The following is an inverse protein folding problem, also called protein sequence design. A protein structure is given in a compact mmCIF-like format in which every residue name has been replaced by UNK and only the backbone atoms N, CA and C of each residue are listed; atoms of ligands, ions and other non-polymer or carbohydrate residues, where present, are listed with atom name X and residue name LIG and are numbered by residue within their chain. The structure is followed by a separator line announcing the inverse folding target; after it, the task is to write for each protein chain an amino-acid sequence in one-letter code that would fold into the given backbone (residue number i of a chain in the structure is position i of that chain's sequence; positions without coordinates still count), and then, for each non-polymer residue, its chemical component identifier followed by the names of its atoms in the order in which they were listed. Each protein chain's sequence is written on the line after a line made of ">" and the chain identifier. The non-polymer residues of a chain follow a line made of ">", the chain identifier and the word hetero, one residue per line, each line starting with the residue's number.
data_IF_442494132400
#
_entry.id   IF_442494132400
#
_cell.length_a   1.000
_cell.length_b   1.000
_cell.length_c   1.000
_cell.angle_alpha   90.00
_cell.angle_beta   90.00
_cell.angle_gamma   90.00
#
_symmetry.space_group_name_H-M   'P 1'
#
loop_
_entity.id
_entity.type
_entity.pdbx_description
1 polymer ?
#
# COMPACT_ATOMS: atom_id res chain seq x y z
N UNK A 1 46.51 -32.32 -23.06
CA UNK A 1 46.33 -30.63 -23.32
C UNK A 1 45.41 -30.13 -24.42
N UNK A 2 44.62 -29.44 -23.63
CA UNK A 2 43.19 -28.37 -24.52
C UNK A 2 42.30 -29.44 -24.98
N UNK A 3 40.90 -29.71 -23.69
CA UNK A 3 40.23 -28.45 -23.79
C UNK A 3 39.18 -29.27 -22.43
N UNK A 4 40.22 -28.86 -21.52
CA UNK A 4 39.31 -28.46 -19.80
C UNK A 4 39.81 -26.60 -20.21
N UNK A 5 38.51 -26.35 -19.55
CA UNK A 5 38.33 -24.45 -19.53
C UNK A 5 37.01 -24.00 -20.53
N UNK A 6 36.19 -22.91 -20.44
CA UNK A 6 35.20 -22.57 -20.73
C UNK A 6 33.83 -23.27 -20.98
N UNK A 7 33.33 -23.38 -20.06
CA UNK A 7 31.38 -23.18 -20.04
C UNK A 7 31.18 -23.27 -18.35
N UNK A 8 31.93 -22.06 -17.72
CA UNK A 8 30.56 -20.82 -17.24
C UNK A 8 29.51 -21.69 -16.00
N UNK A 9 29.55 -22.20 -15.22
CA UNK A 9 29.93 -21.19 -14.36
C UNK A 9 28.25 -20.12 -14.00
N UNK A 10 26.79 -20.50 -14.33
CA UNK A 10 25.56 -20.13 -14.03
C UNK A 10 24.45 -20.90 -14.31
N UNK A 11 24.04 -21.66 -13.07
CA UNK A 11 22.95 -21.83 -12.55
C UNK A 11 22.92 -21.73 -11.38
N UNK A 12 23.08 -20.79 -10.68
CA UNK A 12 22.32 -19.86 -8.87
C UNK A 12 20.97 -19.91 -9.82
N UNK A 13 20.19 -20.64 -8.92
CA UNK A 13 18.63 -20.72 -8.49
C UNK A 13 18.55 -19.52 -8.62
N UNK A 14 17.59 -18.88 -9.49
CA UNK A 14 16.98 -17.45 -9.94
C UNK A 14 15.92 -17.43 -8.59
N UNK A 15 16.12 -16.47 -7.62
CA UNK A 15 15.34 -16.48 -6.36
C UNK A 15 14.75 -15.22 -7.15
N UNK A 16 13.23 -16.24 -7.47
CA UNK A 16 12.05 -15.38 -7.71
C UNK A 16 11.97 -14.05 -6.57
N UNK A 17 12.38 -13.26 -6.07
CA UNK A 17 12.16 -12.56 -5.31
C UNK A 17 10.79 -11.68 -6.31
N UNK A 18 9.71 -12.01 -5.69
CA UNK A 18 8.65 -11.47 -5.91
C UNK A 18 8.22 -10.25 -5.15
N UNK A 19 9.19 -9.21 -5.41
CA UNK A 19 8.88 -7.95 -5.33
C UNK A 19 7.50 -7.18 -5.52
N UNK A 20 6.36 -7.72 -4.46
CA UNK A 20 4.89 -7.13 -4.23
C UNK A 20 5.24 -5.68 -5.00
N UNK A 21 5.12 -5.39 -5.71
CA UNK A 21 5.32 -4.27 -6.47
C UNK A 21 3.87 -3.06 -5.06
N UNK A 22 4.33 -2.57 -4.45
CA UNK A 22 2.90 -1.81 -2.97
C UNK A 22 2.13 -0.91 -3.92
N UNK A 23 1.00 -1.18 -4.08
CA UNK A 23 0.63 -0.01 -5.00
C UNK A 23 -0.35 0.71 -4.44
N UNK A 24 -0.07 2.18 -4.70
CA UNK A 24 -0.71 3.27 -4.45
C UNK A 24 -2.08 2.97 -3.75
N UNK A 25 -3.05 3.56 -2.90
CA UNK A 25 -4.29 3.59 -3.05
C UNK A 25 -4.87 4.33 -4.14
N UNK A 26 -6.03 3.78 -4.88
CA UNK A 26 -6.57 4.13 -5.82
C UNK A 26 -7.56 3.93 -5.87
N UNK A 27 -8.44 3.20 -4.91
CA UNK A 27 -9.81 2.43 -4.73
C UNK A 27 -10.27 2.73 -3.08
N UNK A 28 -11.67 3.05 -3.06
CA UNK A 28 -12.10 3.62 -2.02
C UNK A 28 -11.96 1.93 -0.92
N UNK A 29 -12.21 2.11 0.03
CA UNK A 29 -12.03 0.69 0.95
C UNK A 29 -13.34 0.88 1.29
N UNK A 30 -14.40 1.71 1.24
CA UNK A 30 -16.17 1.65 1.73
C UNK A 30 -16.47 1.14 0.89
N UNK A 31 -16.79 1.34 -0.56
CA UNK A 31 -17.81 1.30 -1.74
C UNK A 31 -16.70 0.98 -2.77
N UNK A 32 -15.78 0.95 -3.12
CA UNK A 32 -15.22 0.91 -4.43
C UNK A 32 -14.82 2.04 -5.10
N UNK A 33 -15.55 2.71 -5.17
CA UNK A 33 -15.26 4.03 -6.06
C UNK A 33 -14.16 4.56 -5.83
N UNK A 34 -13.61 5.30 -7.44
CA UNK A 34 -12.12 5.77 -7.23
C UNK A 34 -12.37 6.49 -6.17
N UNK A 35 -10.59 6.81 -5.70
CA UNK A 35 -10.30 8.04 -4.68
C UNK A 35 -10.66 9.22 -4.72
N UNK A 36 -10.63 9.96 -3.88
CA UNK A 36 -10.52 11.44 -4.10
C UNK A 36 -9.42 12.06 -2.88
N UNK A 37 -8.32 12.39 -3.56
CA UNK A 37 -6.82 12.67 -2.67
C UNK A 37 -7.38 13.75 -1.70
N UNK A 38 -8.46 14.40 -1.77
CA UNK A 38 -8.92 15.90 -0.72
C UNK A 38 -9.91 15.12 0.14
N UNK A 39 -10.30 13.73 0.60
CA UNK A 39 -10.90 13.07 1.36
C UNK A 39 -10.40 11.52 1.64
N UNK A 40 -9.79 12.30 3.27
CA UNK A 40 -9.07 11.35 4.27
C UNK A 40 -9.29 11.11 5.38
N UNK A 41 -8.92 10.55 5.81
CA UNK A 41 -8.45 10.28 7.36
C UNK A 41 -7.62 9.38 7.58
N UNK A 42 -6.87 10.30 8.59
CA UNK A 42 -5.67 9.78 9.32
C UNK A 42 -6.02 8.93 10.74
N UNK A 43 -5.05 7.34 10.30
CA UNK A 43 -5.28 6.77 11.65
C UNK A 43 -4.65 5.51 11.72
N UNK A 44 -3.75 5.43 13.12
CA UNK A 44 -3.00 4.52 13.50
C UNK A 44 -1.17 4.85 12.40
N UNK A 45 -1.47 6.45 12.14
CA UNK A 45 0.27 6.55 11.15
C UNK A 45 -0.02 6.38 10.22
N UNK A 46 -1.28 5.76 9.52
CA UNK A 46 -1.81 6.22 8.25
C UNK A 46 -2.77 6.50 7.61
N UNK A 47 -2.63 7.04 6.45
CA UNK A 47 -3.70 7.83 5.69
C UNK A 47 -4.65 7.24 4.76
N UNK A 48 -5.60 7.48 4.85
CA UNK A 48 -6.88 6.08 4.25
C UNK A 48 -7.79 7.52 3.30
N UNK A 49 -7.43 7.52 1.89
CA UNK A 49 -8.72 7.74 1.29
C UNK A 49 -10.03 7.42 0.70
N UNK A 50 -10.78 7.89 0.86
CA UNK A 50 -12.60 7.84 0.17
C UNK A 50 -12.53 8.48 -0.90
N UNK A 51 -14.01 7.98 -1.80
CA UNK A 51 -14.30 8.62 -3.03
C UNK A 51 -15.79 9.86 -3.01
N UNK A 52 -15.95 9.59 -1.69
CA UNK A 52 -17.29 10.82 -1.25
C UNK A 52 -17.31 11.22 0.60
N UNK A 53 -17.84 12.23 0.87
CA UNK A 53 -17.40 12.72 1.71
C UNK A 53 -18.57 11.95 2.85
N UNK A 54 -19.07 11.15 2.12
CA UNK A 54 -20.44 10.12 2.84
C UNK A 54 -19.52 8.89 3.69
N UNK A 55 -18.41 8.31 2.75
CA UNK A 55 -17.28 7.52 3.29
C UNK A 55 -16.58 7.79 4.72
N UNK A 56 -16.21 9.53 4.82
CA UNK A 56 -15.86 9.31 6.25
C UNK A 56 -16.52 8.95 7.28
N UNK A 57 -17.51 9.16 7.72
CA UNK A 57 -18.21 8.38 8.92
C UNK A 57 -17.92 7.53 8.94
N UNK A 58 -18.46 5.92 8.09
CA UNK A 58 -17.82 4.78 8.41
C UNK A 58 -16.60 4.42 8.45
N UNK A 59 -15.46 5.02 7.20
CA UNK A 59 -14.05 5.16 7.65
C UNK A 59 -13.54 5.53 9.12
N UNK A 60 -14.23 6.37 9.81
CA UNK A 60 -13.16 6.75 11.32
C UNK A 60 -14.12 6.06 12.34
N UNK A 61 -15.31 5.32 12.26
CA UNK A 61 -16.02 4.34 13.25
C UNK A 61 -15.19 3.43 13.20
N UNK A 62 -14.28 2.75 12.19
CA UNK A 62 -13.24 1.62 12.20
C UNK A 62 -12.51 1.68 11.14
N UNK A 63 -11.13 2.82 11.29
CA UNK A 63 -10.41 2.69 10.55
C UNK A 63 -8.89 1.30 10.31
N UNK A 64 -9.22 1.19 11.52
CA UNK A 64 -8.03 -0.50 11.36
C UNK A 64 -8.99 -1.66 10.47
N UNK A 65 -10.27 -1.61 10.62
CA UNK A 65 -10.43 -2.60 9.54
C UNK A 65 -10.40 -2.28 8.02
N UNK A 66 -10.18 -1.04 7.49
CA UNK A 66 -9.81 -0.66 6.15
C UNK A 66 -8.69 -0.76 6.06
N UNK A 67 -7.80 -0.62 7.02
CA UNK A 67 -6.13 -0.81 6.90
C UNK A 67 -6.24 -1.99 6.31
N UNK A 68 -6.34 -3.01 7.33
CA UNK A 68 -6.35 -4.38 7.14
C UNK A 68 -6.70 -4.78 5.78
N UNK A 69 -7.94 -4.42 5.40
CA UNK A 69 -8.30 -4.15 3.94
C UNK A 69 -7.23 -3.79 3.28
N UNK A 70 -7.34 -3.03 2.82
CA UNK A 70 -6.09 -2.12 2.30
C UNK A 70 -4.89 -3.21 2.05
N UNK A 71 -4.04 -3.34 3.28
CA UNK A 71 -2.96 -3.90 3.20
C UNK A 71 -2.64 -5.47 3.04
N UNK A 72 -3.77 -6.44 3.01
CA UNK A 72 -4.30 -7.30 2.40
C UNK A 72 -4.44 -7.08 0.74
N UNK A 73 -4.99 -6.14 0.48
CA UNK A 73 -5.01 -6.11 -1.06
C UNK A 73 -3.38 -5.44 -2.01
N UNK A 74 -2.64 -5.24 -1.21
CA UNK A 74 -1.11 -4.68 -1.13
C UNK A 74 -1.06 -3.67 -1.18
N UNK A 75 -1.99 -2.77 -0.99
CA UNK A 75 -1.99 -1.35 -1.34
C UNK A 75 -1.13 -0.82 0.14
N UNK A 76 -0.60 -0.09 -0.22
CA UNK A 76 0.32 0.97 0.69
C UNK A 76 -0.60 2.39 1.11
N UNK A 77 -0.49 2.39 2.30
CA UNK A 77 -1.08 3.47 2.62
C UNK A 77 -0.04 4.45 3.14
N UNK A 78 -0.25 5.76 2.74
CA UNK A 78 0.65 7.15 2.93
C UNK A 78 0.77 7.19 4.20
N UNK A 79 1.57 7.67 4.77
CA UNK A 79 2.30 8.03 6.35
C UNK A 79 1.18 9.30 6.90
N UNK A 80 0.36 8.81 7.64
CA UNK A 80 -0.31 9.86 8.32
C UNK A 80 1.04 11.14 9.13
N UNK A 81 0.62 12.37 8.64
CA UNK A 81 1.58 13.80 9.94
C UNK A 81 1.11 13.09 11.34
N UNK A 82 2.56 13.46 12.01
CA UNK A 82 2.35 13.33 13.28
C UNK A 82 1.15 14.26 13.93
N UNK A 83 0.64 13.91 14.83
CA UNK A 83 -0.56 14.45 15.95
C UNK A 83 -0.22 16.24 15.65
N UNK A 84 1.30 16.89 15.97
CA UNK A 84 2.02 17.67 16.11
C UNK A 84 1.77 18.48 14.86
N UNK A 85 1.57 17.74 14.07
CA UNK A 85 1.56 19.16 12.50
C UNK A 85 -0.17 19.06 11.91
N UNK A 86 -0.77 18.61 12.20
CA UNK A 86 -2.15 18.58 12.19
C UNK A 86 -3.46 20.15 12.85
N UNK A 87 -2.79 20.98 12.89
CA UNK A 87 -2.83 22.21 13.23
C UNK A 87 -2.50 23.57 12.14
N UNK A 88 -3.29 23.50 11.39
CA UNK A 88 -3.66 25.12 10.69
C UNK A 88 -5.28 25.14 10.24
#
# INVERSE_FOLDING_TARGET
>A
MKKLITIVAMVLAVCRINAAESQKQTVCPVMGGKINTNLFVDAEGKRIYVCCPDCLPELKQNPAKYIRKLEQQGVKLDAAPKPADAKK
#
